data_IF_454480891938
#
_entry.id   IF_454480891938
#
_cell.length_a   1.000
_cell.length_b   1.000
_cell.length_c   1.000
_cell.angle_alpha   90.00
_cell.angle_beta   90.00
_cell.angle_gamma   90.00
#
_symmetry.space_group_name_H-M   'P 1'
#
loop_
_entity.id
_entity.type
_entity.pdbx_description
1 polymer ?
#
# COMPACT_ATOMS: atom_id res chain seq x y z
N UNK A 1 -4.38 13.25 15.90
CA UNK A 1 -4.65 13.05 14.28
C UNK A 1 -3.10 13.37 13.25
N UNK A 2 -2.93 14.22 13.70
CA UNK A 2 -1.33 14.96 12.76
C UNK A 2 -0.54 13.75 12.80
N UNK A 3 0.20 13.59 13.74
CA UNK A 3 1.32 13.00 13.71
C UNK A 3 1.31 11.61 13.30
N UNK A 4 0.01 11.11 12.72
CA UNK A 4 0.20 9.44 12.22
C UNK A 4 -0.14 9.74 10.76
N UNK A 5 0.48 10.73 10.39
CA UNK A 5 -0.16 11.02 8.51
C UNK A 5 1.48 11.73 7.90
N UNK A 6 1.25 11.43 6.52
CA UNK A 6 2.26 12.33 6.18
C UNK A 6 1.80 12.91 4.79
N UNK A 7 2.18 13.94 4.87
CA UNK A 7 2.15 15.15 3.17
C UNK A 7 2.45 14.70 2.12
N UNK A 8 1.86 13.94 1.07
CA UNK A 8 2.00 13.81 -0.02
C UNK A 8 2.35 14.98 -0.73
N UNK A 9 3.62 15.25 -2.00
CA UNK A 9 3.75 16.24 -2.62
C UNK A 9 2.91 16.94 -3.18
N UNK A 10 2.05 16.32 -4.12
CA UNK A 10 0.82 17.00 -4.53
C UNK A 10 -0.57 16.43 -4.85
N UNK A 11 -0.37 15.63 -3.33
CA UNK A 11 -1.87 15.15 -2.87
C UNK A 11 -1.96 15.70 -1.72
N UNK A 12 -3.03 14.75 -0.90
CA UNK A 12 -3.56 15.07 0.63
C UNK A 12 -2.67 14.03 1.30
N UNK A 13 -2.98 14.79 2.52
CA UNK A 13 -2.01 13.68 3.82
C UNK A 13 -2.85 12.39 3.96
N UNK A 14 -1.77 11.42 4.11
CA UNK A 14 -2.05 10.06 3.85
C UNK A 14 -1.99 9.46 5.09
N UNK A 15 -2.59 8.35 5.95
CA UNK A 15 -2.19 7.78 7.02
C UNK A 15 -1.05 6.75 7.11
N UNK A 16 0.14 6.94 7.77
CA UNK A 16 0.83 5.97 7.78
C UNK A 16 0.63 4.58 8.17
N UNK A 17 -0.41 4.33 8.36
CA UNK A 17 -1.65 2.55 8.43
C UNK A 17 -2.63 3.17 8.05
N UNK A 18 -2.72 1.83 6.96
CA UNK A 18 -3.84 1.64 6.78
C UNK A 18 -4.81 0.37 6.58
N UNK A 19 -5.76 -0.32 6.34
CA UNK A 19 -6.37 -1.69 6.50
C UNK A 19 -5.92 -1.95 4.95
N UNK A 20 -4.99 -3.40 4.49
CA UNK A 20 -5.21 -3.89 3.45
C UNK A 20 -6.64 -4.87 3.07
N UNK A 21 -6.82 -4.51 1.97
CA UNK A 21 -7.90 -5.77 1.78
C UNK A 21 -8.02 -6.73 0.47
N UNK A 22 -6.66 -7.30 0.32
CA UNK A 22 -5.97 -8.30 -0.58
C UNK A 22 -6.67 -9.54 0.21
N UNK A 23 -7.56 -10.81 -1.13
CA UNK A 23 -8.03 -11.71 -0.39
C UNK A 23 -9.21 -11.54 0.38
N UNK A 24 -9.67 -10.16 1.15
CA UNK A 24 -10.91 -10.25 1.77
C UNK A 24 -12.09 -10.14 0.40
N UNK A 25 -12.91 -11.29 0.88
CA UNK A 25 -14.02 -10.97 -0.39
C UNK A 25 -15.10 -11.13 0.53
N UNK A 26 -15.87 -10.89 -0.23
CA UNK A 26 -17.71 -11.26 0.49
C UNK A 26 -18.14 -10.36 0.69
N UNK A 27 -19.66 -9.77 0.70
CA UNK A 27 -20.37 -8.49 1.19
C UNK A 27 -20.03 -8.42 2.68
N UNK A 28 -20.62 -9.40 3.41
CA UNK A 28 -20.69 -9.81 4.65
C UNK A 28 -19.11 -9.57 5.60
N UNK A 29 -18.16 -10.09 4.87
CA UNK A 29 -17.11 -10.10 5.69
C UNK A 29 -16.13 -8.69 5.75
N UNK A 30 -16.64 -8.09 4.28
CA UNK A 30 -15.91 -6.91 3.83
C UNK A 30 -17.15 -6.18 5.18
N UNK A 31 -17.67 -5.94 5.19
CA UNK A 31 -18.79 -5.01 5.49
C UNK A 31 -18.53 -5.49 7.48
N UNK A 32 -17.97 -6.05 7.87
CA UNK A 32 -18.03 -6.03 8.83
C UNK A 32 -16.55 -5.84 9.62
N UNK A 33 -15.86 -6.30 8.60
CA UNK A 33 -14.36 -6.03 8.42
C UNK A 33 -14.10 -4.00 8.55
N UNK A 34 -14.53 -3.92 7.76
CA UNK A 34 -14.63 -2.27 7.37
C UNK A 34 -14.85 -1.82 8.94
N UNK A 35 -16.18 -2.11 9.45
CA UNK A 35 -17.05 -1.16 10.44
C UNK A 35 -16.01 -1.42 11.50
N UNK A 36 -15.05 -2.50 11.64
CA UNK A 36 -14.59 -3.05 12.65
C UNK A 36 -12.98 -2.05 12.88
N UNK A 37 -12.66 -2.02 11.37
CA UNK A 37 -11.42 -1.54 11.23
C UNK A 37 -11.47 0.34 11.32
N UNK A 38 -12.75 0.85 11.03
CA UNK A 38 -12.84 2.23 11.29
C UNK A 38 -13.62 2.70 12.87
N UNK A 39 -14.06 1.82 13.08
CA UNK A 39 -14.32 2.15 14.96
C UNK A 39 -13.08 1.88 15.74
N UNK A 40 -11.92 1.29 15.18
CA UNK A 40 -10.91 1.19 16.00
C UNK A 40 -9.39 2.07 15.73
N UNK A 41 -10.33 3.62 14.26
CA UNK A 41 -9.91 4.09 14.15
C UNK A 41 -8.96 4.51 12.73
N UNK A 42 -8.58 3.36 11.63
CA UNK A 42 -8.25 3.41 10.75
C UNK A 42 -8.88 4.50 9.68
N UNK A 43 -8.27 4.52 8.97
CA UNK A 43 -9.09 5.99 8.20
C UNK A 43 -8.12 5.87 6.47
N UNK A 44 -7.55 4.72 6.27
CA UNK A 44 -6.81 4.44 4.89
C UNK A 44 -7.45 2.95 4.77
N UNK A 45 -7.50 2.77 3.59
CA UNK A 45 -8.25 1.77 2.78
C UNK A 45 -7.33 1.40 1.38
N UNK A 46 -6.55 0.26 1.64
CA UNK A 46 -6.00 0.09 0.54
C UNK A 46 -6.65 -1.10 -0.63
N UNK A 47 -7.18 -1.22 -1.56
CA UNK A 47 -7.48 -1.82 -2.70
C UNK A 47 -7.04 -1.82 -4.22
N UNK A 48 -7.25 -2.57 -5.17
CA UNK A 48 -6.82 -2.89 -6.23
C UNK A 48 -8.07 -3.62 -7.31
N UNK A 49 -8.24 -3.12 -8.18
CA UNK A 49 -9.22 -3.61 -9.07
C UNK A 49 -8.82 -5.47 -9.31
N UNK A 50 -7.89 -5.53 -9.31
CA UNK A 50 -7.57 -7.27 -9.37
C UNK A 50 -8.09 -8.16 -8.19
N UNK A 51 -8.15 -7.38 -6.89
CA UNK A 51 -8.82 -7.77 -5.68
C UNK A 51 -10.01 -9.05 -5.65
N UNK A 52 -10.91 -7.75 -6.92
CA UNK A 52 -12.28 -7.49 -7.31
C UNK A 52 -13.38 -7.47 -5.66
N UNK A 53 -12.92 -6.65 -5.62
CA UNK A 53 -13.82 -6.71 -4.17
C UNK A 53 -13.89 -5.21 -3.76
N UNK A 54 -14.08 -4.22 -4.65
CA UNK A 54 -14.25 -3.01 -4.90
C UNK A 54 -15.59 -2.05 -5.00
N UNK A 55 -16.47 -3.38 -5.37
CA UNK A 55 -17.90 -2.97 -5.65
C UNK A 55 -18.09 -3.08 -3.76
N UNK A 56 -17.64 -4.22 -3.09
CA UNK A 56 -18.46 -4.67 -2.18
C UNK A 56 -17.87 -3.62 -0.91
N UNK A 57 -16.75 -2.88 -1.49
CA UNK A 57 -15.73 -2.05 -0.46
C UNK A 57 -16.73 -0.68 -0.51
N UNK A 58 -17.10 -0.01 -1.74
CA UNK A 58 -18.13 1.10 -1.88
C UNK A 58 -19.49 0.97 -1.28
N UNK A 59 -20.05 -0.14 -1.47
CA UNK A 59 -21.59 -0.21 -0.46
C UNK A 59 -21.41 -0.54 0.80
N UNK A 60 -20.17 -1.13 1.22
CA UNK A 60 -19.83 -0.97 3.04
C UNK A 60 -19.40 0.17 3.13
N UNK A 61 -18.76 0.64 2.83
CA UNK A 61 -18.77 2.41 3.30
C UNK A 61 -19.88 3.14 3.00
N UNK A 62 -20.48 2.84 2.02
CA UNK A 62 -21.72 3.76 1.96
C UNK A 62 -22.99 3.52 3.27
N UNK A 63 -22.62 2.26 3.80
CA UNK A 63 -23.87 1.77 4.91
C UNK A 63 -22.82 2.59 6.52
N UNK A 64 -21.95 2.42 6.60
CA UNK A 64 -20.92 2.22 7.71
C UNK A 64 -20.48 3.84 7.90
N UNK A 65 -20.03 4.49 7.19
CA UNK A 65 -19.56 5.81 7.58
C UNK A 65 -20.76 6.28 7.96
N UNK A 66 -22.15 7.16 7.80
CA UNK A 66 -23.14 7.19 8.77
C UNK A 66 -23.03 6.63 9.98
N UNK A 67 -23.15 5.76 10.30
CA UNK A 67 -23.37 4.92 11.13
C UNK A 67 -22.16 5.18 12.26
N UNK A 68 -21.00 5.89 11.67
CA UNK A 68 -19.79 6.38 12.95
C UNK A 68 -19.43 8.10 12.35
N UNK A 69 -20.78 8.68 12.37
CA UNK A 69 -20.40 9.97 11.83
C UNK A 69 -18.92 10.69 10.71
N UNK A 70 -19.10 9.24 10.05
CA UNK A 70 -17.48 9.81 9.13
C UNK A 70 -18.21 10.02 7.88
N UNK A 71 -17.64 10.71 7.00
CA UNK A 71 -17.70 11.34 5.11
C UNK A 71 -16.69 10.73 4.53
N UNK A 72 -17.31 10.61 3.10
CA UNK A 72 -16.18 9.75 2.40
C UNK A 72 -14.52 11.13 2.30
N UNK A 73 -14.69 12.22 2.85
CA UNK A 73 -13.47 12.96 2.87
C UNK A 73 -12.52 12.57 4.62
N UNK A 74 -13.04 11.50 4.97
CA UNK A 74 -12.23 11.42 6.30
C UNK A 74 -11.35 10.05 6.07
N UNK A 75 -12.04 9.24 5.09
CA UNK A 75 -11.44 8.25 4.29
C UNK A 75 -10.31 8.24 3.11
N UNK A 76 -8.82 8.20 3.41
CA UNK A 76 -8.15 7.85 2.60
C UNK A 76 -8.44 6.55 1.85
N UNK A 77 -8.50 6.22 0.20
CA UNK A 77 -9.13 5.14 -0.27
C UNK A 77 -7.53 5.27 -1.32
N UNK A 78 -7.46 4.02 -1.68
CA UNK A 78 -6.16 3.75 -2.63
C UNK A 78 -6.50 2.45 -3.44
N UNK A 79 -6.68 2.66 -4.80
CA UNK A 79 -6.47 1.67 -5.68
C UNK A 79 -5.82 1.64 -6.65
N UNK A 80 -5.57 0.46 -6.71
CA UNK A 80 -4.34 -0.19 -8.46
C UNK A 80 -4.87 -0.37 -9.42
N UNK A 81 -4.04 0.19 -10.49
CA UNK A 81 -4.65 -0.16 -12.07
C UNK A 81 -3.96 -1.65 -12.36
N UNK A 82 -4.99 -2.34 -12.87
CA UNK A 82 -4.70 -3.78 -12.88
C UNK A 82 -3.77 -4.44 -14.27
N UNK A 83 -2.62 -4.88 -14.54
CA UNK A 83 -1.51 -5.05 -15.03
C UNK A 83 -2.33 -5.51 -16.83
N UNK A 84 -3.27 -6.05 -16.30
CA UNK A 84 -4.16 -6.37 -18.11
C UNK A 84 -4.63 -5.09 -19.00
N UNK A 85 -4.82 -3.68 -17.91
CA UNK A 85 -5.63 -2.79 -18.32
C UNK A 85 -4.12 -1.46 -18.19
N UNK A 86 -3.64 -1.65 -18.77
CA UNK A 86 -1.92 -0.92 -18.71
C UNK A 86 -2.02 -0.21 -20.52
N UNK A 87 -1.54 1.04 -20.55
CA UNK A 87 -1.55 1.31 -22.18
C UNK A 87 -2.41 2.41 -22.02
N UNK A 88 -2.24 3.59 -22.83
CA UNK A 88 -3.49 4.68 -23.33
C UNK A 88 -4.65 4.74 -23.75
N UNK A 89 -5.96 5.40 -22.82
CA UNK A 89 -6.91 5.10 -22.91
C UNK A 89 -7.36 3.65 -21.80
N UNK A 90 -7.58 2.61 -22.28
CA UNK A 90 -7.36 1.90 -21.17
C UNK A 90 -6.78 2.02 -19.86
N UNK A 91 -5.94 2.82 -19.07
CA UNK A 91 -6.15 2.94 -17.89
C UNK A 91 -7.15 3.49 -17.82
N UNK A 92 -6.88 4.96 -18.30
CA UNK A 92 -8.13 5.83 -17.80
C UNK A 92 -9.35 4.72 -17.71
N UNK A 93 -10.14 4.00 -18.38
CA UNK A 93 -11.32 3.34 -18.69
C UNK A 93 -11.47 2.47 -16.99
N UNK A 94 -10.15 2.00 -17.14
CA UNK A 94 -10.06 0.91 -15.63
C UNK A 94 -10.38 2.25 -14.70
N UNK A 95 -9.17 3.01 -14.27
CA UNK A 95 -9.42 4.07 -13.04
C UNK A 95 -11.08 4.32 -13.31
N UNK A 96 -11.61 4.96 -13.96
CA UNK A 96 -13.25 5.16 -14.28
C UNK A 96 -14.06 4.15 -13.43
N UNK A 97 -13.61 2.93 -14.03
CA UNK A 97 -14.29 1.76 -13.36
C UNK A 97 -14.12 1.58 -11.74
N UNK A 98 -12.75 1.51 -11.48
CA UNK A 98 -12.29 1.15 -9.97
C UNK A 98 -13.47 2.50 -9.27
N UNK A 99 -13.26 3.63 -9.37
CA UNK A 99 -14.22 4.70 -9.43
C UNK A 99 -15.96 4.32 -9.29
N UNK A 100 -16.06 4.14 -10.13
CA UNK A 100 -17.80 3.99 -10.19
C UNK A 100 -17.81 2.54 -9.12
N UNK A 101 -17.28 1.33 -9.28
CA UNK A 101 -16.66 0.27 -8.41
C UNK A 101 -17.09 0.35 -6.91
N UNK A 102 -16.26 1.39 -6.35
CA UNK A 102 -15.97 2.24 -5.02
C UNK A 102 -17.08 3.27 -4.89
N UNK A 103 -18.24 3.88 -5.73
CA UNK A 103 -19.09 4.75 -5.78
C UNK A 103 -18.76 5.35 -5.23
N UNK A 104 -17.55 5.86 -5.79
CA UNK A 104 -17.31 7.50 -4.96
C UNK A 104 -16.57 8.18 -6.63
N UNK A 105 -16.43 9.74 -6.41
CA UNK A 105 -16.09 10.51 -7.45
C UNK A 105 -14.57 10.65 -7.59
N UNK A 106 -13.87 10.37 -6.40
CA UNK A 106 -12.30 10.49 -6.92
C UNK A 106 -11.73 9.65 -5.74
N UNK A 107 -10.02 9.03 -6.08
CA UNK A 107 -9.77 8.29 -5.17
C UNK A 107 -8.67 9.21 -5.01
N UNK A 108 -7.93 8.93 -3.55
CA UNK A 108 -7.01 9.55 -2.49
C UNK A 108 -5.57 9.56 -3.76
N UNK A 109 -5.74 7.83 -3.67
CA UNK A 109 -4.37 7.58 -4.61
C UNK A 109 -4.82 6.46 -5.56
N UNK A 110 -4.26 6.78 -7.00
CA UNK A 110 -4.33 5.29 -7.56
C UNK A 110 -2.86 5.34 -8.10
N UNK A 111 -2.50 3.72 -8.35
CA UNK A 111 -1.27 3.12 -8.72
C UNK A 111 -1.60 2.33 -9.54
N UNK A 112 0.03 2.64 -10.58
CA UNK A 112 -0.17 1.43 -11.29
C UNK A 112 0.66 0.09 -10.11
N UNK A 113 -0.46 -1.19 -10.56
CA UNK A 113 -0.16 -1.91 -9.93
C UNK A 113 1.34 -3.00 -9.96
N UNK A 114 1.62 -2.75 -11.04
CA UNK A 114 3.15 -4.00 -11.40
C UNK A 114 3.92 -2.78 -12.92
N UNK A 115 4.95 -2.90 -12.94
CA UNK A 115 5.49 -2.45 -14.04
C UNK A 115 5.32 -3.14 -15.55
N UNK A 116 5.18 -4.29 -15.07
CA UNK A 116 5.05 -5.35 -16.50
C UNK A 116 3.40 -5.47 -16.99
N UNK A 117 3.13 -5.86 -17.84
CA UNK A 117 1.93 -5.59 -18.49
C UNK A 117 1.49 -7.52 -18.70
N UNK A 118 -0.02 -8.19 -18.39
CA UNK A 118 -0.23 -9.31 -18.11
C UNK A 118 -0.51 -9.63 -19.98
N UNK A 119 0.24 -10.64 -20.43
CA UNK A 119 0.17 -11.60 -21.35
C UNK A 119 1.51 -11.08 -22.16
N UNK A 120 2.10 -10.28 -21.46
CA UNK A 120 3.59 -9.63 -22.42
C UNK A 120 4.67 -9.81 -21.86
N UNK A 121 5.79 -10.36 -22.17
CA UNK A 121 7.15 -11.39 -21.77
C UNK A 121 7.46 -10.23 -20.65
N UNK A 122 8.70 -10.49 -19.69
CA UNK A 122 8.93 -9.26 -18.44
C UNK A 122 10.27 -8.56 -19.39
N UNK A 123 10.99 -9.11 -20.32
CA UNK A 123 11.84 -8.49 -20.80
C UNK A 123 11.36 -7.84 -22.07
N UNK A 124 10.01 -7.94 -22.95
CA UNK A 124 9.52 -7.13 -24.04
C UNK A 124 9.61 -5.54 -23.80
N UNK A 125 10.10 -4.32 -24.40
CA UNK A 125 10.04 -3.58 -24.25
C UNK A 125 8.92 -3.10 -24.63
N UNK A 126 7.79 -3.45 -24.69
CA UNK A 126 6.04 -2.75 -24.67
C UNK A 126 6.33 -2.73 -23.32
N UNK A 127 6.59 -3.48 -22.71
CA UNK A 127 6.23 -3.07 -21.10
C UNK A 127 6.45 -1.86 -20.32
N UNK A 128 8.04 -1.11 -21.01
CA UNK A 128 7.91 0.32 -20.66
C UNK A 128 6.99 1.64 -21.34
N UNK A 129 6.58 1.07 -23.02
CA UNK A 129 6.03 2.14 -23.64
C UNK A 129 5.00 2.03 -22.95
N UNK A 130 3.82 0.81 -22.27
CA UNK A 130 2.79 0.61 -22.05
C UNK A 130 2.27 1.61 -20.91
N UNK A 131 3.53 1.45 -19.69
CA UNK A 131 3.28 1.91 -17.98
C UNK A 131 3.55 3.02 -18.27
N UNK A 132 4.46 4.07 -19.32
CA UNK A 132 4.68 5.57 -19.34
C UNK A 132 3.37 5.99 -20.50
N UNK A 133 2.76 5.30 -20.90
CA UNK A 133 1.16 5.58 -21.29
C UNK A 133 0.26 5.72 -20.45
N UNK A 134 -0.22 4.84 -19.41
CA UNK A 134 -0.68 4.53 -18.45
C UNK A 134 -0.14 6.00 -17.30
N UNK A 135 1.28 6.22 -17.04
CA UNK A 135 1.16 7.30 -16.72
C UNK A 135 0.74 8.81 -16.44
N UNK A 136 0.72 8.78 -18.07
CA UNK A 136 0.31 10.25 -18.84
C UNK A 136 -1.63 10.16 -18.52
N UNK A 137 -2.28 8.76 -18.66
CA UNK A 137 -3.74 8.58 -18.14
C UNK A 137 -3.98 9.31 -17.02
N UNK A 138 -2.89 9.03 -16.16
CA UNK A 138 -2.84 8.78 -14.44
C UNK A 138 -2.78 10.74 -14.38
N UNK A 139 -1.86 11.05 -14.94
CA UNK A 139 -1.49 12.59 -14.90
C UNK A 139 -2.68 13.30 -15.24
N UNK A 140 -3.38 12.97 -16.65
CA UNK A 140 -4.74 13.64 -16.94
C UNK A 140 -6.10 13.48 -16.03
N UNK A 141 -6.45 12.38 -15.25
CA UNK A 141 -6.81 12.10 -14.15
C UNK A 141 -6.55 13.08 -12.94
N UNK A 142 -5.81 12.98 -12.89
CA UNK A 142 -5.39 14.27 -11.32
C UNK A 142 -5.30 15.67 -11.80
N UNK A 143 -4.89 15.64 -13.00
CA UNK A 143 -5.75 17.15 -13.57
C UNK A 143 -7.17 17.26 -13.41
N UNK A 144 -7.85 16.57 -13.44
CA UNK A 144 -9.21 16.42 -13.66
C UNK A 144 -9.92 16.62 -12.12
N UNK A 145 -9.39 16.04 -11.17
CA UNK A 145 -9.22 15.98 -9.36
C UNK A 145 -10.05 14.26 -9.81
N UNK A 146 -9.94 13.63 -10.51
CA UNK A 146 -10.95 12.26 -10.10
C UNK A 146 -9.88 11.20 -9.51
N UNK A 147 -8.53 11.60 -8.99
CA UNK A 147 -7.29 11.16 -8.09
C UNK A 147 -6.66 12.37 -7.89
N UNK A 148 -6.34 12.19 -6.53
CA UNK A 148 -5.43 13.34 -5.50
C UNK A 148 -4.53 13.40 -5.82
N UNK A 149 -4.23 11.63 -5.39
CA UNK A 149 -2.64 11.32 -5.13
C UNK A 149 -2.03 9.89 -6.55
N UNK A 150 -1.02 10.59 -7.07
CA UNK A 150 -0.45 9.39 -7.83
C UNK A 150 0.53 8.56 -7.76
N UNK A 151 0.68 7.35 -8.10
CA UNK A 151 2.15 6.60 -7.58
C UNK A 151 2.42 4.91 -8.36
N UNK A 152 3.06 4.54 -7.79
CA UNK A 152 3.51 2.51 -8.36
C UNK A 152 3.65 2.07 -6.81
N UNK A 153 3.12 0.46 -7.77
CA UNK A 153 3.67 -0.47 -6.95
C UNK A 153 4.75 -1.31 -7.80
N UNK A 154 5.01 -1.72 -6.72
CA UNK A 154 6.71 -3.14 -7.73
C UNK A 154 7.25 -2.45 -8.50
N UNK A 155 7.74 -1.09 -8.32
CA UNK A 155 8.80 -0.75 -9.55
C UNK A 155 9.63 -0.65 -8.63
N UNK A 156 11.09 -0.97 -9.16
CA UNK A 156 12.30 -0.86 -8.68
C UNK A 156 13.25 0.06 -8.49
N UNK A 157 14.27 1.07 -8.30
CA UNK A 157 14.69 1.88 -8.56
C UNK A 157 15.00 2.39 -10.57
N UNK A 158 15.20 1.27 -11.63
CA UNK A 158 15.47 1.60 -12.40
C UNK A 158 14.26 2.25 -13.26
N UNK A 159 13.08 1.07 -12.93
CA UNK A 159 11.45 2.03 -13.29
C UNK A 159 11.51 3.22 -12.85
N UNK A 160 11.60 3.50 -12.10
CA UNK A 160 11.68 4.64 -11.21
C UNK A 160 12.02 5.98 -11.92
N UNK A 161 13.32 5.76 -12.17
CA UNK A 161 14.68 6.50 -12.56
C UNK A 161 13.73 6.92 -14.12
N UNK A 162 13.41 5.90 -15.27
CA UNK A 162 12.91 5.69 -16.03
C UNK A 162 11.16 6.55 -16.29
N UNK A 163 10.84 6.66 -15.27
CA UNK A 163 9.40 7.42 -15.02
C UNK A 163 9.74 8.94 -14.67
N UNK A 164 10.84 9.07 -13.53
CA UNK A 164 10.92 10.54 -13.44
C UNK A 164 11.03 11.25 -14.61
N UNK A 165 12.30 10.62 -15.47
CA UNK A 165 12.80 11.10 -16.67
C UNK A 165 11.53 11.58 -17.92
N UNK A 166 10.42 10.76 -17.10
CA UNK A 166 9.51 11.25 -18.55
C UNK A 166 7.91 12.07 -18.02
N UNK A 167 7.80 12.07 -17.02
CA UNK A 167 6.65 12.75 -16.12
C UNK A 167 6.60 13.73 -16.04
N UNK A 168 5.45 14.26 -15.86
CA UNK A 168 5.12 16.19 -15.80
C UNK A 168 4.87 16.02 -14.59
N UNK A 169 3.82 15.05 -13.86
CA UNK A 169 4.07 15.03 -12.21
C UNK A 169 4.55 13.78 -11.72
N UNK A 170 4.97 13.99 -10.94
CA UNK A 170 6.10 12.94 -10.33
C UNK A 170 5.41 11.73 -9.03
N UNK A 171 5.81 11.21 -9.15
CA UNK A 171 4.89 9.90 -8.42
C UNK A 171 5.07 10.39 -6.57
N UNK A 172 3.70 10.48 -5.99
CA UNK A 172 3.52 10.89 -4.56
C UNK A 172 4.14 9.48 -3.33
N UNK A 173 3.80 8.21 -4.37
CA UNK A 173 4.07 7.06 -3.58
C UNK A 173 4.49 6.03 -4.22
N UNK A 174 5.37 5.04 -3.27
CA UNK A 174 5.73 3.49 -4.66
C UNK A 174 5.39 2.88 -3.04
N UNK A 175 4.71 2.05 -3.29
CA UNK A 175 3.61 1.13 -2.60
C UNK A 175 4.93 -0.44 -2.82
N UNK A 176 5.33 -1.44 -2.15
CA UNK A 176 6.04 -2.18 -2.31
C UNK A 176 6.30 -3.48 -1.23
N UNK A 177 7.14 -4.76 -1.61
CA UNK A 177 7.09 -5.20 -0.50
C UNK A 177 8.34 -4.93 0.68
N UNK A 178 7.78 -4.93 1.86
CA UNK A 178 8.96 -4.35 2.39
C UNK A 178 9.01 -4.86 3.98
N UNK A 179 9.89 -5.78 4.72
CA UNK A 179 10.01 -6.19 5.86
C UNK A 179 11.20 -6.96 6.31
N UNK A 180 11.33 -6.82 7.72
CA UNK A 180 13.15 -7.04 7.62
C UNK A 180 13.80 -8.35 7.32
N UNK A 181 13.42 -9.00 6.70
CA UNK A 181 13.76 -10.16 5.75
C UNK A 181 13.90 -9.58 4.59
N UNK A 182 13.21 -8.65 4.37
CA UNK A 182 13.30 -7.91 2.94
C UNK A 182 13.68 -6.39 2.93
N UNK A 183 15.03 -5.55 3.49
CA UNK A 183 15.29 -4.57 3.80
C UNK A 183 15.38 -3.86 2.24
N UNK A 184 14.86 -2.98 1.78
CA UNK A 184 15.59 -2.24 0.52
C UNK A 184 15.79 -0.91 0.91
N UNK A 185 17.02 -1.17 1.75
CA UNK A 185 17.82 0.34 2.35
C UNK A 185 17.89 1.46 0.97
N UNK A 186 18.62 0.50 -0.02
CA UNK A 186 18.91 1.46 -1.25
C UNK A 186 17.77 2.59 -2.41
N UNK A 187 16.76 1.09 -2.20
CA UNK A 187 15.28 1.93 -2.75
C UNK A 187 15.06 2.70 -1.84
N UNK A 188 14.64 2.75 -1.01
CA UNK A 188 13.82 3.82 0.41
C UNK A 188 14.94 4.66 0.23
N UNK A 189 16.17 5.02 0.22
CA UNK A 189 16.91 6.25 0.02
C UNK A 189 16.31 7.20 -1.13
N UNK A 190 16.60 6.43 -2.47
CA UNK A 190 15.96 6.91 -3.55
C UNK A 190 14.98 7.52 -3.52
N UNK A 191 13.82 6.93 -2.94
CA UNK A 191 12.52 7.69 -2.74
C UNK A 191 12.51 9.13 -1.83
N UNK A 192 13.30 8.36 -0.97
CA UNK A 192 13.72 9.56 0.05
C UNK A 192 14.37 10.86 -0.89
N UNK A 193 15.10 10.61 -1.53
CA UNK A 193 15.97 11.72 -1.86
C UNK A 193 15.24 12.28 -2.96
N UNK A 194 13.89 11.56 -3.69
CA UNK A 194 12.78 12.28 -4.64
C UNK A 194 11.76 12.66 -4.17
N UNK A 195 11.87 12.24 -2.88
CA UNK A 195 10.11 12.84 -2.16
C UNK A 195 9.40 11.83 -2.26
N UNK A 196 9.70 10.77 -2.97
CA UNK A 196 8.35 9.64 -3.07
C UNK A 196 8.27 8.79 -1.50
N UNK A 197 6.87 8.85 -1.26
CA UNK A 197 6.72 8.35 0.09
C UNK A 197 6.52 6.50 -0.43
N UNK A 198 7.61 6.00 0.74
CA UNK A 198 7.41 4.75 0.84
C UNK A 198 6.59 3.56 2.02
N UNK A 199 5.46 3.11 0.72
CA UNK A 199 4.79 2.53 1.56
C UNK A 199 5.20 0.75 1.51
N UNK A 200 5.18 0.17 2.65
CA UNK A 200 5.25 -1.75 2.62
C UNK A 200 4.04 -2.03 2.57
N UNK A 201 3.98 -2.78 1.76
CA UNK A 201 2.98 -4.24 1.91
C UNK A 201 4.03 -5.46 2.83
N UNK A 202 2.82 -6.66 3.13
CA UNK A 202 3.02 -7.64 2.96
C UNK A 202 4.27 -7.54 4.30
N UNK A 203 3.98 -6.17 5.52
CA UNK A 203 4.74 -6.03 6.75
C UNK A 203 4.78 -7.06 7.11
N UNK A 204 3.66 -7.58 7.47
CA UNK A 204 4.17 -9.06 8.20
C UNK A 204 3.83 -10.69 7.81
N UNK A 205 5.11 -10.22 6.25
CA UNK A 205 5.13 -11.60 5.88
C UNK A 205 3.68 -12.10 5.09
N UNK A 206 3.82 -13.21 4.68
CA UNK A 206 2.30 -14.25 4.28
C UNK A 206 1.42 -14.77 5.30
N UNK A 207 0.43 -14.68 4.51
CA UNK A 207 -0.67 -15.78 4.76
C UNK A 207 -0.89 -17.18 5.30
N UNK A 208 1.10 -17.94 4.99
CA UNK A 208 1.38 -19.08 4.92
C UNK A 208 1.41 -19.40 6.32
N UNK A 209 0.94 -20.72 6.21
CA UNK A 209 1.55 -21.49 7.72
C UNK A 209 3.10 -21.73 7.56
N UNK A 210 4.02 -21.36 6.95
CA UNK A 210 5.26 -21.41 6.73
C UNK A 210 5.68 -19.83 6.97
N UNK A 211 4.83 -18.42 7.77
CA UNK A 211 5.46 -17.54 7.86
C UNK A 211 6.70 -17.40 9.19
N UNK A 212 7.48 -17.43 8.72
CA UNK A 212 8.91 -16.88 9.26
C UNK A 212 9.22 -15.58 10.19
N UNK A 213 8.35 -14.77 9.44
CA UNK A 213 8.67 -13.43 9.86
C UNK A 213 8.25 -13.21 11.29
N UNK A 214 7.03 -13.73 11.80
CA UNK A 214 6.08 -13.44 12.48
C UNK A 214 6.78 -14.52 13.88
N UNK A 215 7.74 -15.64 13.92
CA UNK A 215 8.44 -16.33 14.68
C UNK A 215 9.24 -16.42 14.47
N UNK A 216 10.40 -14.89 13.98
CA UNK A 216 11.94 -15.12 13.98
C UNK A 216 12.07 -14.97 15.41
N UNK A 217 12.84 -15.51 16.00
CA UNK A 217 13.14 -15.69 17.14
C UNK A 217 13.91 -14.00 17.82
N UNK A 218 14.93 -13.11 16.96
CA UNK A 218 15.00 -11.73 17.67
C UNK A 218 13.40 -10.97 17.33
N UNK A 219 12.58 -11.42 17.01
CA UNK A 219 11.01 -10.34 16.42
C UNK A 219 10.33 -10.96 17.94
N UNK A 220 10.21 -12.42 17.91
CA UNK A 220 9.36 -12.78 18.77
C UNK A 220 10.03 -12.03 20.46
N UNK A 221 11.34 -12.17 20.71
CA UNK A 221 12.55 -11.37 21.54
C UNK A 221 11.98 -10.17 22.17
N UNK A 222 11.75 -9.55 20.96
CA UNK A 222 11.72 -8.09 20.58
C UNK A 222 10.63 -7.90 21.85
N UNK A 223 9.25 -8.73 21.09
CA UNK A 223 7.79 -8.46 21.08
C UNK A 223 7.96 -9.18 23.17
N UNK A 224 8.25 -9.88 23.44
CA UNK A 224 8.29 -10.41 24.78
C UNK A 224 8.96 -9.14 25.09
N UNK A 225 10.38 -8.83 25.26
CA UNK A 225 10.71 -7.54 26.24
C UNK A 225 9.34 -6.20 26.15
N UNK A 226 8.77 -5.65 25.16
CA UNK A 226 7.88 -4.55 24.88
C UNK A 226 6.27 -5.19 25.64
N UNK A 227 6.29 -6.37 25.90
CA UNK A 227 4.84 -6.98 26.19
C UNK A 227 3.60 -6.84 24.90
N UNK A 228 4.19 -6.91 23.76
CA UNK A 228 3.76 -6.40 22.30
C UNK A 228 3.74 -7.37 21.71
N UNK A 229 2.85 -7.59 20.33
CA UNK A 229 3.31 -8.82 19.41
C UNK A 229 3.78 -8.46 18.52
N UNK A 230 4.62 -9.85 17.95
CA UNK A 230 5.19 -9.83 17.01
C UNK A 230 5.06 -8.87 15.65
N UNK A 231 3.37 -9.26 15.27
CA UNK A 231 2.96 -8.45 14.47
C UNK A 231 2.98 -6.44 14.56
N UNK A 232 3.17 -5.81 15.80
CA UNK A 232 3.12 -4.53 16.58
C UNK A 232 4.57 -3.88 16.34
N UNK A 233 5.69 -5.08 16.59
CA UNK A 233 7.03 -4.67 16.69
C UNK A 233 7.44 -4.39 15.09
N UNK A 234 6.69 -5.33 14.47
CA UNK A 234 6.88 -5.29 12.34
C UNK A 234 6.55 -4.11 12.27
N UNK A 235 4.98 -3.75 12.04
CA UNK A 235 4.63 -2.89 11.83
C UNK A 235 5.39 -1.45 12.56
N UNK A 236 5.50 -0.97 13.62
CA UNK A 236 6.29 -0.77 14.60
C UNK A 236 7.87 0.07 13.65
N UNK A 237 7.88 -1.15 13.51
CA UNK A 237 10.03 -0.93 12.24
C UNK A 237 9.82 0.13 11.41
N UNK A 238 8.70 -0.53 10.66
CA UNK A 238 8.72 -0.14 9.37
C UNK A 238 7.93 1.78 9.53
N UNK A 239 7.23 1.73 10.54
CA UNK A 239 6.54 3.32 10.89
C UNK A 239 7.83 4.35 11.49
N UNK A 240 8.10 3.71 12.37
CA UNK A 240 9.28 4.55 12.96
C UNK A 240 10.52 4.97 11.63
N UNK A 241 10.49 3.91 10.31
CA UNK A 241 11.23 4.56 9.54
C UNK A 241 10.58 5.76 8.73
N UNK A 242 9.10 6.22 9.18
CA UNK A 242 8.41 6.82 8.06
C UNK A 242 7.70 5.96 7.28
N UNK A 243 8.28 4.79 7.25
CA UNK A 243 7.68 3.86 6.18
C UNK A 243 5.82 3.66 6.34
N UNK A 244 4.84 3.95 5.20
CA UNK A 244 3.84 3.77 5.52
C UNK A 244 3.64 2.18 5.20
N UNK A 245 2.27 1.57 6.43
CA UNK A 245 2.19 0.18 6.52
C UNK A 245 0.48 0.05 5.83
N UNK A 246 -0.17 -1.27 5.31
CA UNK A 246 -1.08 -1.67 4.97
C UNK A 246 -1.55 -3.17 5.36
N UNK A 247 -1.54 -3.11 6.84
CA UNK A 247 -1.34 -4.65 7.35
C UNK A 247 -3.13 -4.99 6.91
N UNK A 248 -3.48 -6.61 6.43
CA UNK A 248 -4.66 -7.10 6.16
C UNK A 248 -5.34 -8.06 7.58
N UNK A 249 -6.03 -7.77 7.77
CA UNK A 249 -6.56 -9.11 9.01
C UNK A 249 -8.40 -8.97 8.80
N UNK A 250 -9.59 -10.01 8.68
CA UNK A 250 -10.39 -10.28 9.15
C UNK A 250 -10.91 -10.69 10.57
N UNK A 251 -9.89 -10.27 11.55
CA UNK A 251 -9.77 -11.07 13.10
C UNK A 251 -10.18 -9.68 13.64
N UNK A 252 -10.90 -9.49 14.52
CA UNK A 252 -11.30 -8.15 15.24
C UNK A 252 -9.98 -7.61 16.26
N UNK A 253 -9.62 -8.88 16.90
CA UNK A 253 -8.16 -8.60 17.81
C UNK A 253 -6.92 -8.06 16.86
N UNK A 254 -6.54 -8.37 15.53
CA UNK A 254 -5.59 -7.87 15.25
C UNK A 254 -5.41 -6.79 14.66
N UNK A 255 -6.80 -6.52 14.03
CA UNK A 255 -7.12 -5.46 13.70
C UNK A 255 -6.89 -4.43 14.86
N UNK A 256 -7.60 -4.54 15.68
CA UNK A 256 -7.07 -3.35 16.89
C UNK A 256 -5.43 -3.33 17.29
N UNK A 257 -5.09 -4.36 17.77
CA UNK A 257 -3.52 -4.56 17.61
C UNK A 257 -2.61 -4.25 16.87
N UNK A 258 -2.89 -4.31 15.06
CA UNK A 258 -1.99 -3.53 14.48
C UNK A 258 -1.93 -1.95 14.03
N UNK A 259 -3.58 -1.13 14.54
CA UNK A 259 -3.28 0.05 14.86
C UNK A 259 -2.57 1.01 16.16
N UNK A 260 -2.82 -0.21 16.97
CA UNK A 260 -2.09 0.55 18.04
C UNK A 260 -0.57 -0.09 18.44
N UNK A 261 0.13 0.68 17.38
CA UNK A 261 1.61 1.13 16.90
C UNK A 261 2.40 2.41 17.52
N UNK A 262 1.55 3.20 18.13
CA UNK A 262 2.36 4.46 17.77
C UNK A 262 2.43 4.45 19.64
N UNK A 263 1.68 3.93 20.46
CA UNK A 263 2.09 4.42 22.19
C UNK A 263 3.33 3.84 22.46
N UNK A 264 4.61 3.26 21.33
CA UNK A 264 5.73 2.59 22.01
C UNK A 264 6.86 3.19 20.90
N UNK A 265 8.21 2.66 21.32
CA UNK A 265 9.00 2.79 20.71
C UNK A 265 10.23 1.48 20.33
N UNK A 266 10.77 1.24 19.41
CA UNK A 266 12.01 0.33 19.08
C UNK A 266 13.17 1.06 19.81
N UNK A 267 13.92 0.24 20.17
CA UNK A 267 15.47 1.48 20.72
C UNK A 267 16.42 0.91 19.33
N UNK A 268 17.21 1.68 19.08
CA UNK A 268 18.15 1.93 18.04
C UNK A 268 18.95 0.60 18.02
N UNK A 269 18.85 0.04 18.88
CA UNK A 269 19.54 -1.58 18.95
C UNK A 269 18.40 -2.75 18.63
N UNK A 270 17.44 -2.53 18.69
CA UNK A 270 16.58 -3.49 18.58
C UNK A 270 15.99 -2.88 16.74
N UNK A 271 15.76 -1.77 16.44
CA UNK A 271 15.93 -1.30 14.39
C UNK A 271 17.07 -1.96 14.06
N UNK A 272 18.51 -1.93 14.76
CA UNK A 272 19.33 -2.39 13.99
C UNK A 272 19.47 -3.80 13.85
N UNK A 273 19.01 -4.71 14.98
CA UNK A 273 18.82 -6.24 14.93
C UNK A 273 17.83 -6.33 13.86
N UNK A 274 17.02 -5.91 13.94
CA UNK A 274 15.32 -6.25 12.99
C UNK A 274 16.28 -5.92 11.10
N UNK A 275 17.15 -4.82 11.26
CA UNK A 275 17.49 -4.33 9.47
C UNK A 275 18.99 -5.57 9.36
N UNK A 276 19.20 -6.29 10.29
CA UNK A 276 20.18 -7.10 10.08
C UNK A 276 19.67 -8.63 9.63
N UNK A 277 18.43 -8.55 9.77
CA UNK A 277 17.61 -9.69 9.44
C UNK A 277 17.51 -9.79 7.82
N UNK A 278 17.63 -9.06 6.90
CA UNK A 278 18.16 -8.98 5.52
C UNK A 278 18.61 -9.82 4.98
N UNK A 279 17.78 -11.08 4.61
CA UNK A 279 18.84 -11.65 3.67
C UNK A 279 18.11 -11.68 1.99
N UNK A 280 17.21 -10.99 1.91
CA UNK A 280 16.89 -10.64 0.22
C UNK A 280 15.64 -11.55 -0.18
N UNK A 281 14.98 -12.37 1.42
CA UNK A 281 13.45 -12.97 0.82
C UNK A 281 12.22 -12.37 0.62
N UNK A 282 11.73 -12.82 -0.65
CA UNK A 282 10.59 -12.27 -1.28
C UNK A 282 8.94 -13.22 -0.54
N UNK A 283 8.45 -12.47 0.26
CA UNK A 283 7.01 -13.20 0.27
C UNK A 283 6.01 -13.08 -1.09
N UNK A 284 6.58 -12.81 -1.64
CA UNK A 284 5.83 -12.18 -2.57
C UNK A 284 6.26 -12.49 -4.02
N UNK A 285 4.93 -11.82 -5.61
CA UNK A 285 6.51 -12.06 -6.69
C UNK A 285 7.23 -10.82 -6.93
N UNK A 286 8.71 -10.95 -7.12
CA UNK A 286 9.82 -10.71 -7.24
C UNK A 286 9.94 -9.70 -8.54
N UNK A 287 9.73 -8.88 -8.56
CA UNK A 287 9.43 -7.46 -10.36
C UNK A 287 10.74 -7.71 -10.60
N UNK A 288 12.07 -8.06 -10.19
CA UNK A 288 13.32 -8.26 -10.64
C UNK A 288 13.94 -8.69 -12.22
N UNK A 289 12.60 -9.41 -12.91
CA UNK A 289 12.88 -9.68 -14.17
C UNK A 289 11.99 -8.83 -15.27
N UNK A 290 11.33 -7.87 -15.11
CA UNK A 290 10.63 -6.94 -15.85
C UNK A 290 11.58 -5.67 -16.14
N UNK A 291 11.55 -5.69 -17.37
CA UNK A 291 12.29 -4.49 -18.01
C UNK A 291 11.32 -3.01 -18.39
#
# INVERSE_FOLDING_TARGET
>A
MEKNTIQLRNGPRMPLIGLGTYKIRGNEVILETLKMALESGYRSIDTAAVYRNECDIGTSLKLVLPQLDLTREDIFITSKLAPKDQGQGKCREACLKSLSNLQTDYLDLYLIHWPGVQGIKPDDPRNRQLRLQSWQDLEQLHKEGKIKAIGVSNFEERHLHELLCHCEVKPDVLQIEHHPHLVQSQLLRFCTENSIHFQAYSSLGTSSENNQLLHDADVVRIADSLGKSPAQVLLRWAIQQGIGVIPKSTNPVHIKENIDIFGFCLTDKDMETLNNLSRGSHYCWDPHHIT
#
